data_IF_762694188100
#
_entry.id   IF_762694188100
#
_cell.length_a   1.000
_cell.length_b   1.000
_cell.length_c   1.000
_cell.angle_alpha   90.00
_cell.angle_beta   90.00
_cell.angle_gamma   90.00
#
_symmetry.space_group_name_H-M   'P 1'
#
loop_
_entity.id
_entity.type
_entity.pdbx_description
1 polymer ?
#
# COMPACT_ATOMS: atom_id res chain seq x y z
N UNK A 1 16.57 -15.88 1.30
CA UNK A 1 15.44 -15.63 0.62
C UNK A 1 15.83 -15.03 -0.49
N UNK A 2 16.24 -14.06 -1.09
CA UNK A 2 16.48 -13.92 -2.67
C UNK A 2 17.13 -15.03 -3.60
N UNK A 3 18.00 -16.12 -2.92
CA UNK A 3 18.69 -16.91 -3.77
C UNK A 3 17.21 -18.03 -4.21
N UNK A 4 16.27 -18.15 -3.29
CA UNK A 4 15.10 -18.96 -2.89
C UNK A 4 14.11 -18.62 -4.33
N UNK A 5 14.06 -17.15 -4.10
CA UNK A 5 13.03 -16.31 -5.02
C UNK A 5 13.30 -16.45 -6.68
N UNK A 6 14.33 -16.27 -6.59
CA UNK A 6 15.67 -15.94 -8.21
C UNK A 6 15.13 -18.05 -8.54
N UNK A 7 15.40 -18.24 -8.04
CA UNK A 7 15.36 -19.86 -8.50
C UNK A 7 13.96 -20.51 -8.69
N UNK A 8 13.22 -20.07 -8.35
CA UNK A 8 11.43 -20.00 -8.36
C UNK A 8 11.07 -19.42 -9.78
N UNK A 9 11.49 -17.91 -10.06
CA UNK A 9 11.47 -17.57 -11.37
C UNK A 9 12.26 -18.35 -12.52
N UNK A 10 13.19 -18.63 -12.19
CA UNK A 10 14.19 -19.41 -13.29
C UNK A 10 13.76 -21.24 -13.35
N UNK A 11 13.16 -21.52 -12.31
CA UNK A 11 12.51 -22.58 -13.18
C UNK A 11 11.26 -22.58 -13.61
N UNK A 12 10.29 -21.44 -13.41
CA UNK A 12 8.92 -21.21 -14.04
C UNK A 12 9.39 -20.55 -15.28
N UNK A 13 10.64 -20.19 -15.54
CA UNK A 13 11.20 -19.65 -17.47
C UNK A 13 11.79 -21.05 -17.86
N UNK A 14 11.95 -22.07 -16.87
CA UNK A 14 12.90 -23.07 -17.60
C UNK A 14 11.13 -23.90 -18.01
N UNK A 15 10.36 -23.82 -17.23
CA UNK A 15 8.81 -24.85 -17.43
C UNK A 15 8.20 -23.92 -18.98
N UNK A 16 8.27 -22.43 -18.99
CA UNK A 16 7.99 -21.68 -19.92
C UNK A 16 8.42 -22.32 -21.58
N UNK A 17 9.66 -22.48 -21.47
CA UNK A 17 10.70 -22.43 -22.43
C UNK A 17 10.20 -24.04 -23.01
N UNK A 18 10.11 -25.47 -21.68
CA UNK A 18 10.20 -26.69 -22.47
C UNK A 18 8.57 -26.32 -22.86
N UNK A 19 7.55 -25.94 -22.02
CA UNK A 19 5.81 -25.98 -22.92
C UNK A 19 5.95 -25.14 -24.18
N UNK A 20 7.06 -24.73 -24.70
CA UNK A 20 6.61 -23.52 -25.86
C UNK A 20 7.28 -24.96 -27.16
N UNK A 21 8.70 -25.30 -26.58
CA UNK A 21 9.43 -26.35 -27.10
C UNK A 21 8.22 -27.70 -27.67
N UNK A 22 7.52 -27.95 -26.69
CA UNK A 22 6.28 -28.65 -27.06
C UNK A 22 5.51 -28.38 -27.81
N UNK A 23 5.02 -27.57 -27.73
CA UNK A 23 3.87 -26.90 -28.35
C UNK A 23 4.30 -26.94 -29.63
N UNK A 24 5.26 -26.21 -30.41
CA UNK A 24 6.39 -26.24 -31.58
C UNK A 24 6.03 -27.91 -32.41
N UNK A 25 6.47 -28.57 -31.32
CA UNK A 25 6.66 -30.10 -31.96
C UNK A 25 5.29 -30.63 -32.37
N UNK A 26 4.53 -30.34 -31.31
CA UNK A 26 3.46 -30.82 -31.34
C UNK A 26 2.39 -29.95 -32.91
N UNK A 27 2.88 -28.53 -33.02
CA UNK A 27 2.49 -28.60 -34.01
C UNK A 27 2.62 -28.98 -35.26
N UNK A 28 3.78 -29.30 -35.52
CA UNK A 28 4.56 -29.37 -36.82
C UNK A 28 3.85 -31.21 -37.11
N UNK A 29 4.22 -31.99 -35.84
CA UNK A 29 3.01 -33.46 -36.13
C UNK A 29 1.63 -33.23 -36.98
N UNK A 30 1.27 -32.54 -36.19
CA UNK A 30 -0.69 -32.19 -36.28
C UNK A 30 -0.73 -31.76 -37.88
N UNK A 31 0.28 -31.11 -38.11
CA UNK A 31 0.36 -30.09 -39.21
C UNK A 31 0.67 -31.51 -40.65
N UNK A 32 0.95 -32.02 -40.70
CA UNK A 32 1.26 -33.59 -41.20
C UNK A 32 0.34 -34.42 -41.57
N UNK A 33 -0.48 -34.44 -40.58
CA UNK A 33 -2.03 -34.87 -40.11
C UNK A 33 -3.14 -34.47 -40.71
N UNK A 34 -3.22 -32.62 -40.82
CA UNK A 34 -4.14 -32.36 -40.88
C UNK A 34 -4.39 -31.71 -42.51
N UNK A 35 -5.76 -31.88 -43.14
CA UNK A 35 -6.03 -31.46 -44.59
C UNK A 35 -5.20 -29.42 -44.51
N UNK A 36 -4.84 -29.20 -45.90
CA UNK A 36 -4.32 -27.61 -45.84
C UNK A 36 -5.21 -26.77 -45.72
N UNK A 37 -6.71 -27.55 -45.44
CA UNK A 37 -7.50 -25.87 -45.14
C UNK A 37 -7.37 -25.53 -43.62
N UNK A 38 -6.88 -26.68 -42.79
CA UNK A 38 -6.87 -26.06 -41.49
C UNK A 38 -5.45 -25.50 -40.94
N UNK A 39 -4.82 -25.39 -41.79
CA UNK A 39 -3.17 -24.91 -41.38
C UNK A 39 -3.32 -23.31 -41.34
N UNK A 40 -4.54 -22.79 -41.83
CA UNK A 40 -4.57 -20.82 -41.13
C UNK A 40 -5.10 -20.74 -40.13
N UNK A 41 -5.70 -21.94 -39.32
CA UNK A 41 -6.24 -21.61 -38.20
C UNK A 41 -5.10 -22.35 -37.10
N UNK A 42 -4.98 -23.56 -37.74
CA UNK A 42 -3.33 -23.77 -36.37
C UNK A 42 -2.25 -22.62 -36.31
N UNK A 43 -1.63 -21.58 -37.86
CA UNK A 43 -1.45 -21.12 -37.58
C UNK A 43 -1.69 -19.62 -37.02
N UNK A 44 -3.18 -19.78 -36.72
CA UNK A 44 -3.30 -18.25 -35.69
C UNK A 44 -3.60 -18.42 -34.45
N UNK A 45 -3.53 -19.71 -34.16
CA UNK A 45 -3.40 -20.75 -32.83
C UNK A 45 -2.13 -20.35 -32.57
N UNK A 46 -1.10 -20.68 -33.33
CA UNK A 46 0.12 -20.57 -32.64
C UNK A 46 1.11 -19.14 -32.37
N UNK A 47 0.27 -18.34 -33.38
CA UNK A 47 0.66 -17.11 -33.24
C UNK A 47 0.33 -16.74 -31.63
N UNK A 48 -0.86 -16.65 -31.87
CA UNK A 48 -1.80 -16.32 -30.51
C UNK A 48 -0.71 -17.01 -29.09
N UNK A 49 -0.15 -18.55 -29.31
CA UNK A 49 0.32 -18.74 -28.64
C UNK A 49 1.53 -17.97 -28.03
N UNK A 50 2.47 -18.34 -28.77
CA UNK A 50 3.79 -17.21 -28.63
C UNK A 50 3.61 -15.75 -28.55
N UNK A 51 2.29 -14.94 -28.96
CA UNK A 51 1.93 -13.77 -27.82
C UNK A 51 1.88 -13.89 -26.58
N UNK A 52 1.18 -14.80 -25.93
CA UNK A 52 0.91 -15.02 -24.42
C UNK A 52 1.93 -15.43 -23.96
N UNK A 53 3.05 -16.18 -24.70
CA UNK A 53 4.46 -16.70 -24.18
C UNK A 53 5.29 -15.62 -23.90
N UNK A 54 5.44 -14.99 -25.00
CA UNK A 54 6.03 -13.47 -24.97
C UNK A 54 5.81 -12.35 -24.04
N UNK A 55 4.54 -12.49 -23.43
CA UNK A 55 4.21 -11.27 -22.54
C UNK A 55 4.46 -12.21 -21.17
N UNK A 56 4.42 -13.45 -20.98
CA UNK A 56 4.85 -14.03 -19.69
C UNK A 56 6.17 -14.05 -19.51
N UNK A 57 6.89 -14.48 -20.54
CA UNK A 57 8.84 -14.04 -20.21
C UNK A 57 8.82 -12.65 -19.92
N UNK A 58 8.45 -11.87 -20.47
CA UNK A 58 8.43 -9.93 -20.35
C UNK A 58 7.89 -9.86 -18.78
N UNK A 59 6.58 -10.39 -18.32
CA UNK A 59 6.36 -9.94 -17.27
C UNK A 59 7.08 -10.84 -15.82
N UNK A 60 7.99 -12.01 -16.17
CA UNK A 60 8.53 -12.66 -15.82
C UNK A 60 10.16 -12.22 -15.55
N UNK A 61 10.15 -11.26 -16.31
CA UNK A 61 11.78 -10.68 -16.15
C UNK A 61 11.10 -9.60 -15.92
N UNK A 62 10.27 -9.00 -15.44
CA UNK A 62 10.31 -7.22 -14.72
C UNK A 62 8.84 -7.73 -13.84
N UNK A 63 9.34 -8.63 -12.62
CA UNK A 63 8.08 -8.89 -11.82
C UNK A 63 7.74 -7.59 -11.13
N UNK A 64 6.17 -7.20 -11.07
CA UNK A 64 5.73 -6.47 -10.53
C UNK A 64 5.04 -6.63 -8.63
N UNK A 65 6.03 -6.19 -7.73
CA UNK A 65 5.72 -6.57 -6.32
C UNK A 65 4.09 -4.96 -6.24
N UNK A 66 3.53 -5.47 -5.86
CA UNK A 66 2.18 -4.94 -5.47
C UNK A 66 1.48 -4.69 -4.15
N UNK A 67 1.75 -3.80 -4.00
CA UNK A 67 1.48 -3.45 -2.20
C UNK A 67 -0.22 -2.58 -1.98
N UNK A 68 -1.29 -2.95 -1.44
CA UNK A 68 -2.45 -2.04 -1.78
C UNK A 68 -2.96 -1.73 0.13
N UNK A 69 -3.51 -0.67 -0.31
CA UNK A 69 -3.95 -0.14 1.24
C UNK A 69 -5.36 -0.26 1.11
N UNK A 70 -5.84 -0.96 2.20
CA UNK A 70 -7.54 -1.23 2.98
C UNK A 70 -8.01 -0.59 3.73
N UNK A 71 -9.24 -0.20 4.07
CA UNK A 71 -8.75 0.26 5.48
C UNK A 71 -10.57 1.23 5.63
N UNK A 72 -11.42 1.17 6.56
CA UNK A 72 -12.53 2.20 6.87
C UNK A 72 -11.52 3.61 6.50
N UNK A 73 -12.43 4.86 6.33
CA UNK A 73 -12.49 6.29 6.13
C UNK A 73 -11.69 5.91 7.30
N UNK A 74 -10.66 7.44 7.64
CA UNK A 74 -9.47 7.64 8.98
C UNK A 74 -9.18 6.73 9.51
N UNK A 75 -8.70 5.11 9.21
CA UNK A 75 -8.03 4.46 9.45
C UNK A 75 -6.12 5.35 9.47
N UNK A 76 -5.82 6.10 8.42
CA UNK A 76 -4.89 6.22 8.40
C UNK A 76 -4.39 5.25 7.11
N UNK A 77 -4.80 5.25 6.07
CA UNK A 77 -4.25 4.26 4.59
C UNK A 77 -3.33 5.34 3.92
N UNK A 78 -3.51 6.66 3.80
CA UNK A 78 -2.57 7.33 3.27
C UNK A 78 -2.04 8.30 3.73
N UNK A 79 -2.01 8.12 5.25
CA UNK A 79 -0.40 8.09 5.85
C UNK A 79 0.53 7.13 6.05
N UNK A 80 -0.01 5.87 5.98
CA UNK A 80 0.45 4.61 6.23
C UNK A 80 1.66 4.67 4.80
N UNK A 81 0.80 4.65 3.61
CA UNK A 81 1.44 4.81 2.07
C UNK A 81 2.44 6.52 2.01
N UNK A 82 2.29 7.53 2.96
CA UNK A 82 3.00 8.47 3.06
C UNK A 82 4.55 7.90 3.64
N UNK A 83 4.00 7.26 4.95
CA UNK A 83 5.30 6.43 5.87
C UNK A 83 5.87 5.54 4.75
N UNK A 84 5.61 4.70 4.13
CA UNK A 84 5.81 3.69 3.17
C UNK A 84 6.46 4.35 1.88
N UNK A 85 6.33 6.01 1.33
CA UNK A 85 7.09 6.58 0.69
C UNK A 85 8.10 7.68 1.42
N UNK A 86 8.21 7.93 2.96
CA UNK A 86 9.14 8.36 3.65
C UNK A 86 8.65 10.16 3.65
N UNK A 87 7.26 10.30 2.76
CA UNK A 87 7.16 11.31 2.71
C UNK A 87 5.86 11.80 2.39
N UNK A 88 5.41 12.81 2.69
CA UNK A 88 3.94 13.35 2.70
C UNK A 88 3.47 13.99 1.05
N UNK A 89 2.95 12.72 0.27
CA UNK A 89 2.56 13.08 -1.14
C UNK A 89 1.52 12.98 -1.53
N UNK A 90 0.47 12.19 -0.75
CA UNK A 90 -0.65 11.96 -0.87
C UNK A 90 -1.53 12.27 0.29
N UNK A 91 -2.62 13.29 -0.20
CA UNK A 91 -3.20 13.88 0.74
C UNK A 91 -4.05 13.34 1.78
N UNK A 92 -4.16 13.53 3.06
CA UNK A 92 -4.52 13.32 4.31
C UNK A 92 -5.81 13.65 4.83
N UNK A 93 -6.66 13.41 4.72
CA UNK A 93 -8.19 14.44 5.27
C UNK A 93 -8.92 13.44 6.20
N UNK A 94 -9.18 14.39 7.37
CA UNK A 94 -10.34 13.88 8.22
C UNK A 94 -11.66 13.44 7.76
N UNK A 95 -11.87 13.88 6.35
CA UNK A 95 -13.47 13.88 5.68
C UNK A 95 -12.44 13.18 4.54
N UNK A 96 -13.79 11.80 4.10
CA UNK A 96 -13.32 10.70 3.02
C UNK A 96 -12.97 11.91 1.28
N UNK A 97 -11.46 12.20 1.43
CA UNK A 97 -10.79 12.36 0.21
C UNK A 97 -10.36 11.76 -0.79
N UNK A 98 -10.25 9.88 -0.24
CA UNK A 98 -9.43 8.98 -1.22
C UNK A 98 -11.03 8.61 -1.69
N UNK A 99 -11.49 9.38 -2.95
CA UNK A 99 -12.39 8.55 -3.75
C UNK A 99 -12.00 8.17 -5.42
N UNK A 100 -10.88 8.59 -5.82
CA UNK A 100 -10.27 8.21 -6.64
C UNK A 100 -9.10 6.95 -5.92
N UNK A 101 -8.52 6.29 -6.83
CA UNK A 101 -7.59 5.62 -6.71
C UNK A 101 -6.17 5.90 -6.89
N UNK A 102 -4.88 6.08 -6.25
CA UNK A 102 -4.06 6.78 -6.13
C UNK A 102 -2.68 5.54 -6.11
N UNK A 103 -2.01 5.90 -7.01
CA UNK A 103 -0.61 4.38 -7.62
C UNK A 103 0.61 5.14 -7.56
N UNK A 104 1.35 4.84 -6.33
CA UNK A 104 2.54 5.20 -6.10
C UNK A 104 3.49 4.18 -6.90
N UNK A 105 4.45 4.32 -7.85
CA UNK A 105 5.23 3.48 -9.07
C UNK A 105 6.68 4.22 -8.38
N UNK A 106 7.40 2.73 -8.08
CA UNK A 106 9.13 3.47 -8.08
C UNK A 106 9.68 3.94 -9.29
N UNK A 107 10.30 5.31 -8.90
CA UNK A 107 11.01 5.93 -10.53
C UNK A 107 12.33 6.71 -9.43
N UNK A 108 13.22 6.83 -9.99
CA UNK A 108 14.28 7.78 -9.69
C UNK A 108 13.90 9.56 -9.75
N UNK A 109 12.85 9.30 -10.75
CA UNK A 109 12.80 10.92 -11.10
C UNK A 109 11.00 11.02 -10.26
N UNK A 110 10.54 12.08 -10.07
CA UNK A 110 9.75 12.50 -10.04
C UNK A 110 8.58 12.93 -10.54
N UNK A 111 7.36 12.23 -10.97
CA UNK A 111 6.95 12.24 -12.08
C UNK A 111 5.21 12.31 -11.39
N UNK A 112 4.22 13.33 -11.75
CA UNK A 112 2.45 12.86 -11.15
C UNK A 112 1.88 12.95 -13.27
N UNK A 113 0.59 12.08 -13.08
CA UNK A 113 -0.12 11.64 -13.98
C UNK A 113 -1.58 11.47 -13.55
N UNK A 114 -2.33 12.39 -14.16
CA UNK A 114 -3.35 12.19 -13.52
C UNK A 114 -4.66 11.92 -14.90
N UNK A 115 -5.08 11.04 -15.11
CA UNK A 115 -5.69 10.67 -16.40
C UNK A 115 -6.89 11.15 -16.61
N UNK A 116 -7.15 11.26 -18.01
CA UNK A 116 -8.28 11.94 -18.02
C UNK A 116 -9.95 11.23 -18.03
N UNK A 117 -10.57 11.35 -16.76
CA UNK A 117 -11.73 10.52 -16.99
C UNK A 117 -12.86 11.06 -17.06
N UNK A 118 -13.67 10.33 -17.63
CA UNK A 118 -15.76 10.93 -17.82
C UNK A 118 -15.81 11.78 -17.05
N UNK A 119 -15.97 13.13 -17.69
CA UNK A 119 -16.68 14.16 -17.12
C UNK A 119 -15.93 14.88 -16.11
N UNK A 120 -14.22 14.81 -16.08
CA UNK A 120 -13.25 15.29 -15.38
C UNK A 120 -13.80 16.81 -15.07
N UNK A 121 -13.47 17.21 -14.17
CA UNK A 121 -13.83 18.82 -13.66
C UNK A 121 -12.23 19.34 -13.26
N UNK A 122 -11.17 18.88 -13.24
CA UNK A 122 -9.96 19.11 -12.96
C UNK A 122 -9.05 19.41 -13.55
N UNK A 123 -7.52 19.54 -13.24
CA UNK A 123 -6.67 19.40 -14.14
C UNK A 123 -5.92 17.91 -14.26
N UNK A 124 -6.19 17.47 -15.67
CA UNK A 124 -6.04 16.24 -15.82
C UNK A 124 -4.33 16.38 -16.74
N UNK A 125 -3.42 15.47 -16.28
CA UNK A 125 -1.94 15.79 -17.23
C UNK A 125 -0.71 14.92 -17.20
N UNK A 126 -0.23 15.25 -17.35
CA UNK A 126 1.38 14.80 -16.80
C UNK A 126 2.05 15.62 -16.34
N UNK A 127 2.98 16.10 -15.39
CA UNK A 127 3.89 16.24 -14.71
C UNK A 127 5.20 16.01 -14.27
N UNK A 128 6.28 16.57 -14.76
CA UNK A 128 7.67 16.12 -14.86
C UNK A 128 8.41 16.34 -13.57
N UNK A 129 9.39 16.32 -12.94
CA UNK A 129 10.14 16.65 -12.17
C UNK A 129 9.83 17.84 -11.31
N UNK A 130 9.20 17.93 -10.69
CA UNK A 130 8.25 18.06 -9.65
C UNK A 130 8.55 18.11 -8.13
N UNK A 131 8.08 18.84 -7.47
CA UNK A 131 8.50 18.47 -5.73
C UNK A 131 7.10 17.76 -5.01
N UNK A 132 7.84 17.52 -3.94
CA UNK A 132 6.89 16.59 -3.08
C UNK A 132 5.14 17.54 -2.41
N UNK A 133 5.21 18.83 -2.63
CA UNK A 133 4.35 19.53 -2.46
C UNK A 133 3.49 20.36 -3.81
N UNK A 134 4.17 19.76 -4.61
CA UNK A 134 3.45 19.65 -5.61
C UNK A 134 2.47 18.37 -6.21
N UNK A 135 3.24 17.81 -6.00
CA UNK A 135 2.17 17.03 -5.99
C UNK A 135 1.63 16.07 -4.99
N UNK A 136 1.45 16.97 -3.94
CA UNK A 136 0.54 16.93 -2.51
C UNK A 136 -0.43 17.65 -3.56
N UNK A 137 -0.27 19.12 -3.72
CA UNK A 137 -1.29 20.06 -4.21
C UNK A 137 -2.40 19.57 -5.26
N UNK A 138 -1.61 18.92 -6.47
CA UNK A 138 -2.44 18.66 -7.51
C UNK A 138 -3.40 17.47 -7.16
N UNK A 139 -2.99 16.58 -6.31
CA UNK A 139 -3.62 15.60 -6.00
C UNK A 139 -4.89 16.24 -5.14
N UNK A 140 -4.51 17.13 -4.20
CA UNK A 140 -5.69 17.38 -2.94
C UNK A 140 -6.90 18.49 -3.83
N UNK A 141 -6.31 19.17 -5.27
CA UNK A 141 -7.37 19.62 -5.51
C UNK A 141 -8.16 19.15 -6.48
N UNK A 142 -7.30 18.07 -7.26
CA UNK A 142 -8.09 16.89 -7.76
C UNK A 142 -9.37 16.06 -7.45
N UNK A 143 -9.08 15.61 -5.84
CA UNK A 143 -9.99 15.00 -5.29
C UNK A 143 -10.64 16.16 -4.47
N UNK A 144 -10.44 17.54 -3.93
CA UNK A 144 -11.58 18.26 -3.50
C UNK A 144 -12.60 18.82 -4.80
N UNK A 145 -12.14 18.91 -5.86
CA UNK A 145 -12.90 18.76 -7.36
C UNK A 145 -13.83 17.66 -7.51
N UNK A 146 -13.38 16.60 -7.54
CA UNK A 146 -14.36 15.54 -7.32
C UNK A 146 -15.38 15.15 -6.19
N UNK A 147 -14.70 15.51 -5.16
CA UNK A 147 -16.09 15.55 -4.46
C UNK A 147 -17.28 16.63 -4.21
N UNK A 148 -16.63 17.75 -4.33
CA UNK A 148 -17.66 18.92 -4.75
C UNK A 148 -18.91 18.17 -5.67
N UNK A 149 -18.28 18.02 -7.26
CA UNK A 149 -18.79 17.48 -7.98
C UNK A 149 -19.93 16.69 -7.70
N UNK A 150 -19.45 15.66 -6.90
CA UNK A 150 -20.33 14.47 -6.98
C UNK A 150 -21.27 14.89 -5.81
N UNK A 151 -21.00 15.92 -4.83
CA UNK A 151 -22.15 16.42 -4.02
C UNK A 151 -23.13 17.34 -4.14
N UNK A 152 -22.66 17.83 -5.82
CA UNK A 152 -23.68 18.58 -6.71
C UNK A 152 -24.64 18.07 -6.69
N UNK A 153 -24.54 16.44 -7.80
CA UNK A 153 -25.81 15.30 -7.94
C UNK A 153 -25.82 15.62 -9.51
N UNK A 154 -25.64 16.72 -10.23
CA UNK A 154 -25.82 17.27 -11.28
C UNK A 154 -25.35 16.90 -12.52
N UNK A 155 -24.15 16.37 -11.92
CA UNK A 155 -23.17 15.75 -13.15
C UNK A 155 -22.36 14.58 -12.70
N UNK A 156 -22.80 13.44 -13.75
CA UNK A 156 -22.23 12.37 -13.65
C UNK A 156 -20.49 12.35 -13.95
N UNK A 157 -19.77 12.04 -12.61
CA UNK A 157 -18.27 12.35 -13.15
C UNK A 157 -17.35 11.17 -12.43
N UNK A 158 -16.98 10.80 -13.47
CA UNK A 158 -15.69 9.33 -13.16
C UNK A 158 -14.58 9.84 -12.15
N UNK A 159 -14.48 8.51 -10.57
CA UNK A 159 -13.37 9.30 -10.01
C UNK A 159 -12.23 9.41 -11.05
N UNK A 160 -11.28 10.20 -9.77
CA UNK A 160 -9.83 10.29 -10.33
C UNK A 160 -9.19 9.14 -10.28
N UNK A 161 -8.13 9.12 -11.71
CA UNK A 161 -6.78 7.77 -11.56
C UNK A 161 -5.62 8.43 -11.40
N UNK A 162 -4.78 7.85 -10.83
CA UNK A 162 -3.84 9.35 -10.75
C UNK A 162 -2.70 8.11 -10.30
N UNK A 163 -1.42 8.65 -10.93
CA UNK A 163 -0.07 7.90 -10.94
C UNK A 163 1.54 8.33 -10.74
N UNK A 164 1.90 8.29 -9.11
CA UNK A 164 2.90 9.18 -9.04
C UNK A 164 3.66 8.31 -9.13
N UNK A 165 5.03 8.32 -10.00
CA UNK A 165 6.53 8.24 -10.19
C UNK A 165 6.92 8.85 -9.06
N UNK A 166 7.84 7.93 -7.92
CA UNK A 166 8.52 8.74 -6.78
C UNK A 166 9.00 7.64 -6.40
N UNK A 167 10.97 8.16 -5.69
CA UNK A 167 11.68 7.76 -5.52
C UNK A 167 11.63 6.79 -3.99
N UNK A 168 10.57 6.21 -3.43
CA UNK A 168 10.00 5.76 -2.51
C UNK A 168 10.93 5.29 -1.27
N UNK A 169 11.26 5.33 -0.09
CA UNK A 169 11.95 5.01 0.69
C UNK A 169 11.83 2.89 0.75
N UNK A 170 10.64 2.83 0.68
CA UNK A 170 10.41 1.12 0.51
C UNK A 170 11.62 0.64 -0.65
N UNK A 171 12.06 0.97 -1.35
CA UNK A 171 13.02 0.40 -2.54
C UNK A 171 14.48 1.20 -2.42
N UNK A 172 13.78 2.58 -2.30
CA UNK A 172 15.50 3.32 -2.12
C UNK A 172 16.40 2.96 -1.00
N UNK A 173 15.80 2.64 0.18
CA UNK A 173 16.64 1.83 1.11
C UNK A 173 16.51 0.53 1.08
N UNK A 174 18.12 -0.01 0.32
CA UNK A 174 18.38 -1.66 0.32
C UNK A 174 18.14 -2.17 1.59
N UNK A 175 17.69 -1.76 2.86
CA UNK A 175 17.53 -2.76 4.13
C UNK A 175 16.31 -2.99 4.47
N UNK A 176 15.53 -2.66 3.69
CA UNK A 176 13.94 -2.50 3.60
C UNK A 176 13.65 -3.79 2.85
N UNK A 177 13.74 -4.26 1.67
CA UNK A 177 13.34 -5.04 1.12
C UNK A 177 14.45 -5.50 0.23
N UNK A 178 14.59 -6.96 0.29
CA UNK A 178 15.56 -7.81 -0.04
C UNK A 178 14.85 -8.39 -1.59
N UNK A 179 14.33 -7.40 -2.91
CA UNK A 179 13.61 -8.06 -4.24
C UNK A 179 14.76 -8.07 -4.71
N UNK A 180 14.53 -9.62 -5.48
CA UNK A 180 14.93 -9.49 -6.82
C UNK A 180 15.26 -8.33 -7.89
N UNK A 181 16.45 -8.23 -8.87
CA UNK A 181 16.89 -7.36 -9.64
C UNK A 181 15.65 -7.27 -10.70
N UNK A 182 15.12 -6.17 -11.11
CA UNK A 182 14.48 -5.47 -11.66
C UNK A 182 13.22 -5.84 -11.08
N UNK A 183 12.77 -6.43 -9.97
CA UNK A 183 11.43 -6.47 -9.88
C UNK A 183 10.59 -4.71 -9.47
N UNK A 184 9.71 -4.47 -10.20
CA UNK A 184 9.18 -3.32 -10.07
C UNK A 184 8.48 -3.20 -9.13
N UNK A 185 8.47 -2.05 -8.28
CA UNK A 185 7.27 -1.90 -6.68
C UNK A 185 6.19 -0.75 -7.61
N UNK A 186 4.97 -1.56 -6.40
CA UNK A 186 3.67 -0.32 -6.74
C UNK A 186 3.25 -0.43 -5.17
N UNK A 187 2.34 0.88 -5.27
CA UNK A 187 1.71 1.14 -3.99
C UNK A 187 0.78 1.64 -4.24
N UNK A 188 -0.87 0.95 -3.70
CA UNK A 188 -1.77 1.52 -4.36
C UNK A 188 -2.76 1.71 -2.79
N UNK A 189 -2.99 2.99 -2.90
CA UNK A 189 -4.14 3.51 -1.78
C UNK A 189 -5.43 3.40 -2.40
N UNK A 190 -6.33 2.57 -1.88
CA UNK A 190 -7.46 2.32 -2.58
C UNK A 190 -8.98 2.96 -1.77
N UNK A 191 -9.30 3.99 -2.49
CA UNK A 191 -10.48 4.18 -1.82
C UNK A 191 -11.16 3.46 -0.54
N UNK A 192 -12.14 3.99 0.11
CA UNK A 192 -12.76 3.19 1.25
C UNK A 192 -13.61 2.54 0.51
N UNK A 193 -14.69 1.73 1.17
CA UNK A 193 -15.36 0.52 0.08
C UNK A 193 -16.73 0.74 0.26
N UNK A 194 -17.01 2.62 1.07
CA UNK A 194 -18.01 3.07 0.72
C UNK A 194 -18.44 3.39 -0.79
N UNK A 195 -17.36 3.49 -1.29
CA UNK A 195 -17.03 4.11 -2.70
C UNK A 195 -16.79 3.06 -3.81
N UNK A 196 -17.03 1.78 -3.35
CA UNK A 196 -16.42 0.56 -4.39
C UNK A 196 -17.39 0.26 -5.41
N UNK A 197 -18.82 0.49 -5.00
CA UNK A 197 -20.05 0.59 -6.19
C UNK A 197 -20.16 1.31 -7.30
N UNK A 198 -18.82 2.55 -7.67
CA UNK A 198 -18.65 3.06 -8.33
C UNK A 198 -17.98 2.14 -9.81
N UNK A 199 -18.47 1.85 -10.97
CA UNK A 199 -18.39 0.99 -11.77
C UNK A 199 -16.72 1.22 -12.73
N UNK A 200 -16.31 2.33 -12.25
CA UNK A 200 -15.08 3.35 -12.73
C UNK A 200 -13.83 2.58 -11.54
N UNK A 201 -14.31 2.05 -10.57
CA UNK A 201 -12.97 1.52 -9.60
C UNK A 201 -13.00 -0.21 -9.76
N UNK A 202 -13.97 -0.62 -9.94
CA UNK A 202 -14.10 -2.33 -10.21
C UNK A 202 -13.14 -2.60 -11.52
N UNK A 203 -12.25 -2.02 -12.40
CA UNK A 203 -11.66 -2.00 -12.96
C UNK A 203 -9.65 -1.96 -12.59
N UNK A 204 -9.62 -1.02 -11.41
CA UNK A 204 -8.95 -1.30 -10.98
C UNK A 204 -8.76 -2.09 -9.54
N UNK A 205 -10.04 -2.06 -9.18
CA UNK A 205 -9.89 -3.44 -8.01
C UNK A 205 -9.66 -4.85 -8.81
N UNK A 206 -9.55 -5.34 -9.73
CA UNK A 206 -9.34 -6.19 -10.62
C UNK A 206 -7.59 -6.71 -10.58
N UNK A 207 -7.11 -5.17 -10.64
CA UNK A 207 -5.96 -5.35 -10.99
C UNK A 207 -5.07 -5.47 -9.16
N UNK A 208 -6.19 -5.56 -8.58
CA UNK A 208 -5.57 -5.67 -7.23
C UNK A 208 -5.50 -7.00 -6.60
N UNK A 209 -5.89 -8.03 -7.22
CA UNK A 209 -6.19 -9.76 -7.30
C UNK A 209 -4.80 -10.00 -6.66
N UNK A 210 -3.48 -9.74 -7.47
CA UNK A 210 -2.44 -10.14 -6.90
C UNK A 210 -1.83 -9.29 -5.83
N UNK A 211 -2.31 -8.30 -5.45
CA UNK A 211 -1.66 -7.52 -4.51
C UNK A 211 -1.45 -8.18 -3.14
N UNK A 212 -0.66 -7.40 -2.27
CA UNK A 212 -0.40 -7.85 -0.87
C UNK A 212 -1.37 -6.92 -0.15
N UNK A 213 -2.43 -7.31 0.83
CA UNK A 213 -3.02 -6.25 0.90
C UNK A 213 -2.59 -5.85 2.49
N UNK A 214 -2.47 -4.42 2.69
CA UNK A 214 -1.77 -3.61 4.33
C UNK A 214 -3.45 -3.49 4.89
N UNK A 215 -4.19 -4.12 5.40
CA UNK A 215 -5.31 -4.05 5.75
C UNK A 215 -5.06 -2.91 7.62
N UNK A 216 -5.65 -1.33 7.23
CA UNK A 216 -5.47 -0.94 8.10
C UNK A 216 -6.55 -0.40 9.20
N UNK A 217 -6.53 -0.36 10.49
CA UNK A 217 -7.45 -0.33 11.59
C UNK A 217 -7.39 1.10 12.46
N UNK A 218 -8.34 1.47 12.64
CA UNK A 218 -7.86 2.85 13.53
C UNK A 218 -8.31 2.56 15.04
N UNK A 219 -7.33 2.63 15.92
CA UNK A 219 -7.66 1.70 16.78
C UNK A 219 -8.18 2.90 17.73
N UNK A 220 -8.44 4.02 17.24
CA UNK A 220 -9.17 5.30 18.06
C UNK A 220 -10.49 5.06 18.06
N UNK A 221 -10.69 4.23 16.90
CA UNK A 221 -12.42 3.62 16.79
C UNK A 221 -12.92 2.50 17.81
N UNK A 222 -13.58 3.21 18.26
CA UNK A 222 -14.99 2.99 19.41
C UNK A 222 -16.20 2.44 19.70
N UNK A 223 -16.93 2.55 18.02
CA UNK A 223 -18.24 2.19 17.27
C UNK A 223 -17.51 0.98 16.87
N UNK A 224 -18.49 -0.40 17.21
CA UNK A 224 -17.96 -1.58 16.54
C UNK A 224 -18.67 -1.84 16.03
N UNK A 225 -19.52 -0.57 14.80
CA UNK A 225 -20.43 -1.14 13.76
C UNK A 225 -19.71 -1.06 12.97
N UNK A 226 -18.97 0.19 12.57
CA UNK A 226 -18.10 0.62 12.28
C UNK A 226 -16.60 -0.81 11.80
N UNK A 227 -16.20 -1.35 12.88
CA UNK A 227 -15.25 -1.92 12.84
C UNK A 227 -15.80 -3.53 12.23
N UNK A 228 -16.81 -3.68 12.70
CA UNK A 228 -17.40 -4.88 12.31
C UNK A 228 -17.78 -4.73 10.59
N UNK A 229 -17.60 -3.34 10.40
CA UNK A 229 -18.21 -3.38 8.86
C UNK A 229 -16.71 -3.32 8.04
N UNK A 230 -15.86 -2.89 8.44
CA UNK A 230 -14.68 -3.14 8.05
C UNK A 230 -13.85 -4.59 8.14
N UNK A 231 -13.94 -5.32 8.95
CA UNK A 231 -14.06 -6.71 8.76
C UNK A 231 -14.98 -7.21 7.71
N UNK A 232 -16.01 -7.08 7.53
CA UNK A 232 -16.81 -7.72 6.41
C UNK A 232 -16.48 -7.11 5.21
N UNK A 233 -16.44 -5.87 5.15
CA UNK A 233 -15.71 -5.29 3.81
C UNK A 233 -14.18 -5.91 3.68
N UNK A 234 -13.37 -6.36 4.22
CA UNK A 234 -12.08 -7.28 4.02
C UNK A 234 -12.65 -8.84 3.42
N UNK A 235 -14.16 -9.74 4.36
CA UNK A 235 -14.00 -10.44 3.74
C UNK A 235 -14.69 -10.65 2.11
N UNK A 236 -14.91 -9.32 2.13
CA UNK A 236 -15.76 -9.36 0.67
C UNK A 236 -14.71 -9.33 -0.24
N UNK A 237 -13.70 -8.31 0.27
CA UNK A 237 -12.33 -8.27 -0.41
C UNK A 237 -11.64 -9.86 -1.10
N UNK A 238 -11.54 -10.31 0.25
CA UNK A 238 -10.66 -11.59 -0.18
C UNK A 238 -11.53 -12.84 -1.22
N UNK A 239 -13.13 -12.58 -0.60
CA UNK A 239 -14.42 -13.81 -1.62
C UNK A 239 -14.30 -12.81 -3.36
N UNK A 240 -14.18 -11.33 -3.73
CA UNK A 240 -14.03 -11.22 -4.75
C UNK A 240 -12.80 -10.93 -5.76
N UNK A 241 -11.78 -10.88 -4.78
CA UNK A 241 -10.27 -10.74 -5.27
C UNK A 241 -9.63 -12.08 -5.35
N UNK A 242 -10.71 -13.29 -5.20
CA UNK A 242 -10.44 -14.62 -5.09
C UNK A 242 -8.86 -14.97 -4.17
N UNK A 243 -8.45 -14.36 -3.50
CA UNK A 243 -7.47 -14.45 -2.73
C UNK A 243 -7.42 -15.12 -1.24
N UNK A 244 -5.77 -15.32 -0.99
CA UNK A 244 -5.87 -16.30 0.36
C UNK A 244 -5.77 -14.92 1.29
N UNK A 245 -6.17 -15.16 3.03
CA UNK A 245 -5.90 -14.49 3.61
C UNK A 245 -4.22 -14.07 3.87
N UNK A 246 -3.88 -15.40 3.62
CA UNK A 246 -1.74 -15.08 3.84
C UNK A 246 -0.99 -14.21 3.06
N UNK A 247 -2.19 -13.23 2.37
CA UNK A 247 -2.16 -12.07 1.57
C UNK A 247 -1.93 -11.23 2.26
N UNK A 248 -2.39 -10.97 3.42
CA UNK A 248 -2.95 -10.04 3.99
C UNK A 248 -1.94 -9.41 5.41
N UNK A 249 -1.82 -8.27 6.04
CA UNK A 249 -1.18 -7.81 6.85
C UNK A 249 -2.37 -6.80 7.77
N UNK A 250 -2.38 -6.87 8.43
CA UNK A 250 -2.91 -6.47 9.16
C UNK A 250 -2.57 -5.29 10.35
N UNK A 251 -3.20 -4.10 10.52
CA UNK A 251 -2.41 -2.42 10.81
C UNK A 251 -3.60 -1.93 12.06
N UNK A 252 -3.20 -2.51 13.17
CA UNK A 252 -3.45 -1.35 13.85
C UNK A 252 -3.16 -0.11 14.57
N UNK A 253 -3.51 0.75 13.36
CA UNK A 253 -3.16 2.01 13.36
C UNK A 253 -3.36 2.83 14.59
N UNK A 254 -2.38 3.78 14.68
CA UNK A 254 -2.92 5.16 15.91
C UNK A 254 -2.53 4.41 16.84
N UNK A 255 -2.07 3.78 17.20
CA UNK A 255 -2.24 2.78 18.49
C UNK A 255 -1.83 4.03 19.87
N UNK A 256 -1.14 4.87 19.25
CA UNK A 256 -0.35 5.87 20.30
C UNK A 256 -1.47 6.42 21.04
N UNK A 257 -2.45 6.34 20.38
CA UNK A 257 -3.90 6.99 21.34
C UNK A 257 -4.14 6.72 23.03
N UNK A 258 -3.86 5.31 23.09
CA UNK A 258 -3.68 4.71 24.21
C UNK A 258 -2.66 5.62 25.09
N UNK A 259 -1.62 5.88 24.64
CA UNK A 259 -0.32 6.22 25.42
C UNK A 259 -0.86 7.72 26.06
N UNK A 260 -2.16 8.02 25.71
CA UNK A 260 -3.01 9.25 27.08
C UNK A 260 -3.20 8.64 28.05
N UNK A 261 -3.47 7.35 28.59
CA UNK A 261 -3.82 7.37 29.48
C UNK A 261 -3.43 6.28 30.59
N UNK A 262 -3.48 6.62 31.97
CA UNK A 262 -2.79 6.01 33.00
C UNK A 262 -2.24 5.07 32.76
N UNK A 263 -2.90 3.65 32.93
CA UNK A 263 -2.48 2.54 32.40
C UNK A 263 -2.42 2.16 31.28
N UNK A 264 -2.20 2.66 30.16
CA UNK A 264 -1.75 2.61 28.91
C UNK A 264 -1.23 1.20 28.31
N UNK A 265 0.01 0.49 29.12
CA UNK A 265 0.05 -0.45 28.86
C UNK A 265 -0.65 -1.95 28.86
N UNK A 266 -1.37 -1.62 29.86
CA UNK A 266 -2.95 -3.17 30.16
C UNK A 266 -3.76 -2.36 28.95
N UNK A 267 -4.40 -1.42 29.15
CA UNK A 267 -5.14 -1.22 27.83
C UNK A 267 -4.94 -1.12 26.84
N UNK A 268 -3.52 -1.19 25.83
CA UNK A 268 -2.88 -1.48 24.80
C UNK A 268 -3.01 -2.73 24.92
N UNK A 269 -2.41 -3.74 25.75
CA UNK A 269 -2.38 -5.14 25.64
C UNK A 269 -3.95 -5.93 25.31
N UNK A 270 -4.78 -5.28 25.96
CA UNK A 270 -5.86 -6.05 26.41
C UNK A 270 -6.93 -5.76 24.79
N UNK A 271 -6.84 -3.97 24.07
CA UNK A 271 -6.99 -3.58 22.86
C UNK A 271 -6.41 -4.88 21.76
N UNK A 272 -5.22 -5.07 21.76
CA UNK A 272 -4.54 -6.12 21.09
C UNK A 272 -4.96 -7.24 21.03
N UNK A 273 -5.04 -8.11 22.09
CA UNK A 273 -5.38 -9.51 22.17
C UNK A 273 -7.32 -9.67 21.81
N UNK A 274 -7.94 -8.52 21.77
CA UNK A 274 -9.03 -8.82 21.51
C UNK A 274 -9.44 -8.41 20.00
N UNK A 275 -8.88 -7.79 19.86
CA UNK A 275 -8.95 -7.06 18.17
C UNK A 275 -8.15 -8.34 17.08
N UNK A 276 -7.14 -8.94 17.60
CA UNK A 276 -6.66 -10.02 17.13
C UNK A 276 -7.49 -11.36 17.26
N UNK A 277 -8.03 -11.39 18.32
CA UNK A 277 -8.95 -12.46 18.45
C UNK A 277 -10.59 -12.22 17.12
N UNK A 278 -10.79 -11.33 17.47
CA UNK A 278 -12.14 -10.61 16.96
C UNK A 278 -11.81 -10.83 15.68
N UNK A 279 -10.83 -10.27 14.61
CA UNK A 279 -10.21 -10.09 13.34
C UNK A 279 -10.03 -12.07 13.17
N UNK A 280 -9.47 -12.70 13.79
CA UNK A 280 -9.31 -14.61 13.62
C UNK A 280 -10.43 -14.89 13.30
N UNK A 281 -11.76 -14.85 14.66
CA UNK A 281 -12.50 -15.55 14.74
C UNK A 281 -13.39 -14.57 13.25
N UNK A 282 -13.53 -13.60 13.37
CA UNK A 282 -14.52 -13.47 12.22
C UNK A 282 -14.22 -14.20 10.73
N UNK A 283 -12.92 -13.96 10.64
CA UNK A 283 -12.46 -14.39 9.12
C UNK A 283 -12.44 -15.99 9.14
N UNK A 284 -12.25 -17.15 10.35
CA UNK A 284 -12.17 -18.40 10.09
C UNK A 284 -14.02 -18.49 10.06
N UNK A 285 -14.76 -17.85 10.48
CA UNK A 285 -16.49 -18.15 10.33
C UNK A 285 -16.72 -17.76 8.86
N UNK A 286 -16.29 -16.87 8.23
CA UNK A 286 -16.80 -16.24 7.25
C UNK A 286 -16.00 -16.85 5.60
N UNK A 287 -14.55 -17.71 6.35
CA UNK A 287 -13.40 -17.86 4.85
C UNK A 287 -13.17 -19.32 5.72
N UNK A 288 -13.86 -20.30 6.49
CA UNK A 288 -13.96 -21.66 6.46
C UNK A 288 -12.52 -22.28 5.78
N UNK A 289 -12.60 -22.12 4.50
CA UNK A 289 -11.22 -23.08 3.87
C UNK A 289 -10.01 -22.61 4.13
N UNK A 290 -10.10 -21.35 4.77
CA UNK A 290 -8.32 -20.49 4.90
C UNK A 290 -7.62 -20.78 6.56
N UNK A 291 -8.38 -21.91 7.17
CA UNK A 291 -8.09 -22.12 8.88
C UNK A 291 -5.91 -21.66 9.25
N UNK A 292 -6.21 -22.59 8.30
CA UNK A 292 -4.45 -22.61 8.61
C UNK A 292 -3.47 -21.08 8.48
N UNK A 293 -4.18 -20.22 7.20
CA UNK A 293 -4.04 -19.02 6.63
C UNK A 293 -4.25 -17.92 7.56
N UNK A 294 -5.08 -18.01 8.40
CA UNK A 294 -5.90 -17.37 8.80
C UNK A 294 -5.05 -17.48 10.81
N UNK A 295 -4.58 -18.97 11.22
CA UNK A 295 -4.26 -18.91 12.43
C UNK A 295 -2.62 -18.30 12.18
N UNK A 296 -2.23 -18.60 11.30
CA UNK A 296 -0.87 -18.34 10.95
C UNK A 296 -0.78 -16.35 10.50
N UNK A 297 -2.14 -15.62 10.47
CA UNK A 297 -1.79 -14.30 10.07
C UNK A 297 -1.33 -13.39 11.39
N UNK A 298 -0.48 -12.52 10.58
CA UNK A 298 -0.08 -11.39 11.32
C UNK A 298 -0.98 -10.17 11.81
N UNK A 299 -1.27 -9.35 13.10
CA UNK A 299 -1.88 -8.42 13.00
C UNK A 299 -0.75 -7.65 13.99
N UNK A 300 -0.28 -6.55 13.84
CA UNK A 300 0.76 -5.50 14.20
C UNK A 300 0.12 -4.48 14.51
N UNK A 301 0.74 -3.73 15.32
CA UNK A 301 0.89 -1.90 16.05
C UNK A 301 1.28 -1.04 15.46
N UNK A 302 0.79 -0.04 15.32
CA UNK A 302 1.80 1.15 14.19
C UNK A 302 0.85 2.50 14.45
N UNK A 303 1.79 3.19 14.54
CA UNK A 303 1.68 4.87 14.37
C UNK A 303 2.03 5.27 13.88
N UNK A 304 1.42 5.49 11.90
CA UNK A 304 1.86 5.83 10.54
C UNK A 304 2.58 7.07 11.01
N UNK A 305 1.34 8.52 11.16
CA UNK A 305 1.77 9.31 11.67
C UNK A 305 3.33 9.96 12.16
N UNK A 306 3.07 9.63 13.70
CA UNK A 306 4.50 9.77 14.04
C UNK A 306 5.90 9.02 14.00
N UNK A 307 5.64 7.60 13.46
CA UNK A 307 6.26 7.03 12.33
C UNK A 307 7.42 7.77 11.15
N UNK A 308 6.72 8.10 10.30
CA UNK A 308 6.55 9.07 9.05
C UNK A 308 7.27 10.39 9.67
N UNK A 309 6.99 11.23 10.84
CA UNK A 309 7.63 12.44 10.99
C UNK A 309 8.54 12.22 11.28
N UNK A 310 9.44 11.16 12.33
CA UNK A 310 10.31 10.63 12.60
C UNK A 310 11.52 10.30 11.68
N UNK A 311 11.28 10.20 10.55
CA UNK A 311 11.93 9.87 9.19
C UNK A 311 12.03 11.27 8.80
N UNK A 312 11.32 12.44 8.81
CA UNK A 312 11.17 13.61 8.13
C UNK A 312 12.07 14.29 9.03
N UNK A 313 12.29 13.79 10.48
CA UNK A 313 13.27 14.80 11.40
C UNK A 313 14.95 14.73 11.42
N UNK A 314 14.70 13.32 10.68
CA UNK A 314 16.34 12.69 10.64
C UNK A 314 16.94 13.17 9.31
N UNK A 315 15.74 13.79 8.22
CA UNK A 315 16.37 14.45 6.69
C UNK A 315 17.28 15.68 7.30
N UNK A 316 17.99 16.03 6.30
CA UNK A 316 19.35 16.80 5.77
C UNK A 316 18.55 18.20 5.54
N UNK A 317 16.94 18.16 5.36
CA UNK A 317 16.21 19.59 4.64
C UNK A 317 16.06 19.91 6.33
N UNK A 318 16.91 20.95 6.82
CA UNK A 318 15.91 21.82 8.03
C UNK A 318 15.09 22.49 8.09
N UNK A 319 14.61 22.91 6.84
CA UNK A 319 13.02 23.41 6.82
C UNK A 319 11.31 22.04 7.33
N UNK A 320 12.19 20.68 6.60
CA UNK A 320 11.40 19.54 6.78
C UNK A 320 11.86 19.06 8.22
N UNK A 321 13.09 18.92 8.59
CA UNK A 321 13.10 18.08 9.59
C UNK A 321 12.89 19.38 10.94
N UNK A 322 12.56 20.80 10.66
CA UNK A 322 11.85 21.54 11.94
C UNK A 322 10.27 21.83 11.72
N UNK A 323 9.79 21.04 10.78
CA UNK A 323 8.40 20.88 10.43
C UNK A 323 7.57 19.51 11.34
N UNK A 324 8.68 19.01 10.89
CA UNK A 324 8.12 17.56 11.67
C UNK A 324 8.35 17.47 13.15
N UNK A 325 9.61 17.94 13.68
CA UNK A 325 9.81 18.51 14.98
C UNK A 325 8.62 19.13 15.30
N UNK A 326 8.44 20.04 15.10
CA UNK A 326 7.20 20.94 15.88
C UNK A 326 5.81 20.48 15.68
N UNK A 327 5.18 18.95 15.04
CA UNK A 327 4.64 18.28 14.72
C UNK A 327 4.41 16.96 15.63
N UNK A 328 5.47 16.67 16.29
CA UNK A 328 5.79 15.81 17.11
C UNK A 328 5.33 16.73 18.15
N UNK A 329 6.21 17.68 18.81
CA UNK A 329 6.28 18.78 19.91
C UNK A 329 4.78 18.67 20.42
N UNK A 330 3.79 19.50 19.24
CA UNK A 330 2.78 19.96 19.33
C UNK A 330 1.44 18.45 19.46
N UNK A 331 1.65 17.66 18.69
CA UNK A 331 0.83 16.36 18.35
C UNK A 331 1.16 15.14 19.34
N UNK A 332 2.42 14.96 19.85
CA UNK A 332 3.07 13.63 20.07
C UNK A 332 4.14 13.62 21.30
N UNK A 333 3.80 14.87 21.85
CA UNK A 333 4.88 15.29 23.14
C UNK A 333 4.68 13.89 24.19
N UNK A 334 3.59 13.80 24.21
CA UNK A 334 3.04 12.01 25.22
C UNK A 334 3.50 10.68 24.51
N UNK A 335 4.26 10.92 23.39
CA UNK A 335 5.42 9.26 22.78
C UNK A 335 6.68 9.83 23.26
N UNK A 336 7.40 10.94 23.90
CA UNK A 336 8.39 11.25 24.43
C UNK A 336 8.77 11.30 25.67
N UNK A 337 9.67 10.86 27.00
CA UNK A 337 10.14 10.61 27.98
C UNK A 337 10.11 11.68 28.42
N UNK A 338 9.47 11.69 29.62
CA UNK A 338 10.29 13.85 30.37
C UNK A 338 11.29 13.68 30.27
N UNK A 339 12.21 12.81 30.85
CA UNK A 339 13.66 12.96 31.13
C UNK A 339 14.36 13.45 29.53
N UNK A 340 13.85 13.08 28.44
CA UNK A 340 13.73 13.63 27.33
C UNK A 340 13.33 15.17 27.21
N UNK A 341 12.13 15.56 27.41
CA UNK A 341 11.47 16.49 27.17
C UNK A 341 12.25 17.37 28.26
N UNK A 342 12.91 17.12 29.27
CA UNK A 342 13.49 18.15 30.02
C UNK A 342 14.66 18.63 29.58
N UNK A 343 15.20 18.35 29.03
CA UNK A 343 16.66 18.08 28.58
C UNK A 343 16.39 18.87 27.38
N UNK A 344 15.55 19.03 26.69
CA UNK A 344 15.49 20.32 25.65
C UNK A 344 14.81 21.63 25.32
N UNK A 345 15.71 22.29 24.37
CA UNK A 345 15.68 23.79 24.56
C UNK A 345 13.35 23.55 24.06
N UNK A 346 13.21 24.73 24.98
CA UNK A 346 11.74 24.67 24.90
C UNK A 346 10.98 25.44 23.37
N UNK A 347 12.29 26.07 22.89
CA UNK A 347 11.40 26.16 21.05
C UNK A 347 12.09 25.11 20.15
N UNK A 348 11.33 24.51 19.66
CA UNK A 348 11.40 23.36 18.47
C UNK A 348 13.15 23.53 17.28
N UNK A 349 13.03 24.94 16.91
CA UNK A 349 13.90 25.56 16.23
C UNK A 349 15.07 25.59 16.99
N UNK A 350 15.30 25.52 18.57
CA UNK A 350 16.95 25.64 18.87
C UNK A 350 17.03 24.12 18.92
N UNK A 351 16.46 22.99 18.56
CA UNK A 351 17.17 21.92 18.84
C UNK A 351 17.87 21.51 17.68
N UNK A 352 19.63 20.68 18.62
CA UNK A 352 20.67 20.62 17.88
C UNK A 352 20.19 19.15 17.04
N UNK A 353 20.68 19.26 16.44
CA UNK A 353 20.93 17.50 15.16
C UNK A 353 20.69 16.74 16.03
N UNK A 354 21.50 16.53 17.03
CA UNK A 354 21.67 15.26 17.74
C UNK A 354 20.22 14.83 18.67
N UNK A 355 19.75 16.07 18.91
CA UNK A 355 18.81 16.43 19.94
C UNK A 355 17.23 15.95 19.34
N UNK A 356 17.28 16.72 18.00
CA UNK A 356 16.25 15.84 16.93
C UNK A 356 16.71 14.32 16.73
N UNK A 357 17.84 13.77 16.28
CA UNK A 357 17.88 12.18 16.38
C UNK A 357 17.50 11.68 17.36
N UNK A 358 17.81 11.80 18.85
CA UNK A 358 17.31 11.19 20.17
C UNK A 358 15.33 11.89 20.11
N UNK A 359 15.30 12.92 19.78
CA UNK A 359 13.52 12.70 19.95
C UNK A 359 13.10 11.92 18.63
N UNK A 360 13.96 11.85 17.43
CA UNK A 360 13.16 10.55 16.59
C UNK A 360 13.49 9.25 16.22
N UNK A 361 14.69 9.10 17.37
CA UNK A 361 14.40 7.45 17.80
C UNK A 361 13.76 7.08 18.42
N UNK A 362 13.52 8.00 19.46
CA UNK A 362 12.46 7.32 20.51
C UNK A 362 10.89 7.62 19.85
N UNK A 363 10.49 8.34 19.01
CA UNK A 363 9.17 8.73 18.75
C UNK A 363 9.03 7.25 17.70
N UNK A 364 10.46 6.97 16.40
CA UNK A 364 10.18 5.55 16.29
C UNK A 364 9.96 4.47 16.81
N UNK A 365 10.90 4.12 18.19
CA UNK A 365 10.22 2.90 18.89
C UNK A 365 8.69 3.16 19.45
N UNK A 366 8.31 3.97 20.10
CA UNK A 366 7.20 4.67 20.67
C UNK A 366 6.10 4.15 19.09
N UNK A 367 6.51 4.48 18.42
CA UNK A 367 5.45 4.40 17.59
C UNK A 367 5.07 2.69 16.24
N UNK A 368 5.82 1.73 17.13
CA UNK A 368 6.38 0.83 16.36
C UNK A 368 6.72 0.32 15.54
N UNK A 369 7.64 1.50 14.50
CA UNK A 369 7.77 1.37 13.65
C UNK A 369 8.89 0.69 12.94
N UNK A 370 9.74 0.13 14.21
CA UNK A 370 10.80 -0.91 13.67
C UNK A 370 10.11 -2.38 13.56
N UNK A 371 8.61 -2.19 14.51
CA UNK A 371 8.35 -3.66 14.47
C UNK A 371 7.68 -4.32 12.66
N UNK A 372 6.82 -3.16 12.75
CA UNK A 372 6.57 -2.65 11.04
C UNK A 372 7.32 -3.01 10.18
N UNK A 373 9.08 -2.63 10.33
CA UNK A 373 9.88 -2.56 9.15
C UNK A 373 10.16 -4.41 9.02
N UNK A 374 10.31 -4.52 10.47
CA UNK A 374 11.00 -6.19 10.61
C UNK A 374 9.67 -7.19 10.01
N UNK A 375 8.78 -7.32 10.19
CA UNK A 375 7.77 -7.31 9.23
C UNK A 375 7.73 -7.58 7.77
N UNK A 376 7.76 -6.00 7.48
CA UNK A 376 8.46 -6.53 5.64
C UNK A 376 9.43 -6.75 5.60
N UNK A 377 10.73 -7.48 6.33
CA UNK A 377 11.97 -7.37 5.90
C UNK A 377 11.92 -9.28 5.99
N UNK A 378 11.10 -10.17 6.74
CA UNK A 378 10.84 -11.07 6.96
C UNK A 378 9.82 -11.73 6.09
N UNK A 379 10.40 -12.28 5.05
CA UNK A 379 9.27 -12.52 3.67
C UNK A 379 7.92 -13.52 4.39
N UNK A 380 6.72 -12.20 5.50
CA UNK A 380 5.62 -12.53 5.98
C UNK A 380 4.43 -12.13 5.13
N UNK A 381 4.90 -11.49 3.83
CA UNK A 381 4.26 -11.23 2.28
C UNK A 381 4.64 -11.54 1.51
#
# INVERSE_FOLDING_TARGET
>A
MRSNIKKIFEAVEESINNINKEWCSFQDQIREQLPPEYHSELESLNSQFQVAVSELVKELSEPVLTLATTGTTSSGKSTLVNFLCGAEIVPVAVQEMSAGVVIVEYSETKSLKIDQTPGALWECGEWKNITDEDIYDRLDQAMKSYLQANRDGKTSVACPQTTIYYPFRLVADPKLLDLPEKTKVRIMDLPGLAHVGDEGNGSVIRKCKEALCIVTYNSAETDRQKVSNLLQEVVDQVKELGGSPARMLFVLNRIDEFRKDQNWPDSERDFFKRNVHDIKQKLTKELEEYQEDISALKVIKMSALPALLSIKMKRNNQQESNQASRKIDSMFNFLIPEDIIEDLPRKVERWEHHERHRVAQTVWEASYAEEFHKYLKVGSL
#
